data_IF_411057481580
#
_entry.id   IF_411057481580
#
_cell.length_a   1.000
_cell.length_b   1.000
_cell.length_c   1.000
_cell.angle_alpha   90.00
_cell.angle_beta   90.00
_cell.angle_gamma   90.00
#
_symmetry.space_group_name_H-M   'P 1'
#
loop_
_entity.id
_entity.type
_entity.pdbx_description
1 polymer ?
#
# COMPACT_ATOMS: atom_id res chain seq x y z
N UNK A 1 -1.34 7.12 16.28
CA UNK A 1 -1.86 6.80 14.73
C UNK A 1 -3.50 6.28 15.01
N UNK A 2 -4.24 6.43 14.20
CA UNK A 2 -5.16 5.95 14.13
C UNK A 2 -5.76 5.06 13.12
N UNK A 3 -5.79 3.60 13.07
CA UNK A 3 -5.57 2.52 12.21
C UNK A 3 -6.82 2.13 12.42
N UNK A 4 -7.93 1.75 10.76
CA UNK A 4 -8.94 0.68 10.66
C UNK A 4 -8.72 -0.04 9.52
N UNK A 5 -8.50 -1.18 9.95
CA UNK A 5 -8.28 -1.88 8.33
C UNK A 5 -9.33 -3.53 8.42
N UNK A 6 -9.99 -3.87 7.58
CA UNK A 6 -10.67 -5.50 7.38
C UNK A 6 -9.43 -6.65 6.45
N UNK A 7 -9.57 -7.57 7.12
CA UNK A 7 -9.36 -8.36 6.55
C UNK A 7 -9.55 -9.86 6.01
N UNK A 8 -9.43 -10.17 5.03
CA UNK A 8 -9.81 -11.23 4.29
C UNK A 8 -10.06 -12.82 5.23
N UNK A 9 -8.85 -12.70 5.75
CA UNK A 9 -8.26 -14.12 6.98
C UNK A 9 -8.61 -13.43 8.61
N UNK A 10 -8.51 -14.50 9.20
CA UNK A 10 -8.28 -14.04 10.73
C UNK A 10 -7.10 -13.50 11.14
N UNK A 11 -5.87 -14.30 10.50
CA UNK A 11 -4.88 -14.17 10.44
C UNK A 11 -4.36 -13.40 9.55
N UNK A 12 -3.51 -11.78 9.68
CA UNK A 12 -3.07 -10.95 9.22
C UNK A 12 -1.45 -11.46 9.08
N UNK A 13 -1.07 -11.41 7.67
CA UNK A 13 0.63 -11.70 7.36
C UNK A 13 0.99 -10.53 6.68
N UNK A 14 2.01 -10.13 7.37
CA UNK A 14 3.02 -8.83 6.59
C UNK A 14 3.20 -9.18 5.57
N UNK A 15 3.40 -10.67 5.07
CA UNK A 15 4.35 -10.42 3.71
C UNK A 15 2.69 -10.70 2.55
N UNK A 16 1.86 -10.44 3.18
CA UNK A 16 0.35 -10.96 1.93
C UNK A 16 0.57 -12.21 2.10
N UNK A 17 -0.54 -12.09 0.89
CA UNK A 17 -1.13 -13.61 0.08
C UNK A 17 -1.12 -13.76 -1.12
N UNK A 18 -0.66 -14.88 -2.02
CA UNK A 18 -0.48 -14.78 -3.28
C UNK A 18 -1.60 -15.81 -3.48
N UNK A 19 -3.00 -15.80 -4.37
CA UNK A 19 -3.79 -16.59 -4.80
C UNK A 19 -3.89 -16.26 -6.37
N UNK A 20 -3.30 -17.45 -6.72
CA UNK A 20 -3.21 -17.37 -8.78
C UNK A 20 -4.62 -18.03 -8.69
N UNK A 21 -5.34 -19.13 -8.04
CA UNK A 21 -6.31 -19.64 -8.48
C UNK A 21 -7.51 -18.24 -9.03
N UNK A 22 -7.99 -17.38 -8.49
CA UNK A 22 -8.90 -16.45 -8.96
C UNK A 22 -8.68 -15.44 -9.73
N UNK A 23 -9.23 -14.40 -10.30
CA UNK A 23 -9.00 -13.68 -11.32
C UNK A 23 -8.61 -12.13 -10.07
N UNK A 24 -9.55 -11.84 -9.19
CA UNK A 24 -9.07 -10.87 -8.48
C UNK A 24 -9.30 -10.73 -6.94
N UNK A 25 -8.69 -10.70 -5.97
CA UNK A 25 -9.42 -11.30 -4.43
C UNK A 25 -8.77 -9.97 -3.68
N UNK A 26 -9.40 -9.35 -2.60
CA UNK A 26 -8.91 -8.31 -2.14
C UNK A 26 -8.34 -9.14 -0.69
N UNK A 27 -7.18 -9.32 -0.35
CA UNK A 27 -7.10 -9.64 0.81
C UNK A 27 -7.14 -8.59 2.03
N UNK A 28 -6.76 -7.27 1.83
CA UNK A 28 -7.27 -6.55 3.23
C UNK A 28 -6.77 -5.05 2.67
N UNK A 29 -7.83 -3.99 3.02
CA UNK A 29 -7.55 -3.00 3.09
C UNK A 29 -8.03 -2.12 4.18
N UNK A 30 -7.53 -0.91 4.33
CA UNK A 30 -7.64 -0.15 5.06
C UNK A 30 -7.34 1.40 5.30
N UNK A 31 -7.49 2.08 6.50
CA UNK A 31 -7.22 3.77 6.52
C UNK A 31 -6.47 3.79 7.91
N UNK A 32 -5.34 4.65 7.61
CA UNK A 32 -4.13 4.98 8.57
C UNK A 32 -4.26 7.09 8.49
N UNK A 33 -4.15 7.41 9.82
CA UNK A 33 -4.38 8.92 9.97
C UNK A 33 -3.16 8.86 11.09
N UNK A 34 -2.31 9.63 11.12
CA UNK A 34 -1.19 9.97 12.09
C UNK A 34 -1.24 11.20 12.14
N UNK A 35 -1.61 11.63 13.42
CA UNK A 35 -1.52 13.04 14.44
C UNK A 35 -0.62 13.19 14.96
N UNK A 36 0.36 11.96 15.59
CA UNK A 36 1.39 12.06 17.01
C UNK A 36 2.51 11.28 16.25
N UNK A 37 2.02 10.09 15.91
CA UNK A 37 3.68 9.16 15.63
C UNK A 37 3.82 9.04 14.21
N UNK A 38 5.33 8.80 13.71
CA UNK A 38 6.02 9.37 12.89
C UNK A 38 5.68 7.30 12.06
N UNK A 39 5.58 6.89 11.34
CA UNK A 39 5.80 5.58 10.63
C UNK A 39 6.71 5.58 9.52
N UNK A 40 7.10 4.34 9.55
CA UNK A 40 8.20 4.18 8.80
C UNK A 40 8.44 2.13 8.59
N UNK A 41 8.07 2.04 7.01
CA UNK A 41 7.70 0.96 6.25
C UNK A 41 9.26 0.36 5.48
N UNK A 42 9.83 -0.73 5.94
CA UNK A 42 11.08 -1.60 5.57
C UNK A 42 10.80 -2.70 5.13
N UNK A 43 10.62 -2.88 4.03
CA UNK A 43 10.40 -4.06 3.53
C UNK A 43 11.04 -4.55 2.41
N UNK A 44 12.33 -5.44 2.84
CA UNK A 44 13.41 -5.70 1.47
C UNK A 44 12.74 -6.47 0.48
N UNK A 45 11.77 -7.81 0.47
CA UNK A 45 12.00 -8.00 -0.30
C UNK A 45 10.16 -8.13 -0.55
N UNK A 46 9.44 -6.93 -0.60
CA UNK A 46 8.66 -6.12 -1.00
C UNK A 46 7.22 -7.27 -0.20
N UNK A 47 6.10 -7.64 -0.71
CA UNK A 47 5.23 -8.22 -0.12
C UNK A 47 4.74 -9.40 -1.56
N UNK A 48 3.71 -10.65 -0.86
CA UNK A 48 3.85 -11.61 -1.89
C UNK A 48 2.04 -10.89 -2.84
N UNK A 49 1.41 -9.93 -2.64
CA UNK A 49 0.50 -9.38 -2.89
C UNK A 49 0.72 -8.32 -3.65
N UNK A 50 0.11 -7.72 -3.92
CA UNK A 50 -0.54 -6.59 -4.80
C UNK A 50 -0.94 -4.81 -3.46
N UNK A 51 -0.18 -3.89 -3.75
CA UNK A 51 -0.81 -2.97 -2.97
C UNK A 51 -1.05 -1.95 -3.25
N UNK A 52 -2.11 -1.11 -3.42
CA UNK A 52 -2.35 0.19 -3.55
C UNK A 52 -2.57 1.04 -2.41
N UNK A 53 -1.22 2.18 -2.14
CA UNK A 53 -1.61 3.36 -1.28
C UNK A 53 -2.13 4.76 -1.86
N UNK A 54 -3.20 5.06 -1.53
CA UNK A 54 -3.87 6.88 -1.70
C UNK A 54 -3.86 7.65 -0.91
N UNK A 55 -2.53 8.76 -0.70
CA UNK A 55 -2.73 9.73 -0.33
C UNK A 55 -4.03 10.79 -0.15
N UNK A 56 -4.68 10.76 0.92
CA UNK A 56 -6.20 11.26 0.60
C UNK A 56 -5.88 12.71 1.47
N UNK A 57 -5.03 13.01 2.54
CA UNK A 57 -4.54 14.22 3.26
C UNK A 57 -2.92 14.58 3.28
N UNK A 58 -2.37 15.37 3.30
CA UNK A 58 -0.53 15.03 3.95
C UNK A 58 -0.44 15.18 2.79
N UNK A 59 0.84 14.00 3.40
CA UNK A 59 2.12 13.98 2.20
C UNK A 59 2.72 12.64 2.71
N UNK A 60 2.91 11.51 1.66
CA UNK A 60 4.05 10.36 2.65
C UNK A 60 5.42 10.63 1.41
N UNK A 61 6.37 9.88 1.84
CA UNK A 61 7.82 9.75 1.27
C UNK A 61 7.86 8.68 0.60
N UNK A 62 8.25 8.27 -0.32
CA UNK A 62 8.34 6.58 -1.06
C UNK A 62 9.70 6.82 -1.78
N UNK A 63 10.26 5.69 -1.41
CA UNK A 63 11.58 5.07 -2.28
C UNK A 63 10.80 4.47 -3.40
N UNK A 64 11.10 5.14 -4.96
CA UNK A 64 10.64 4.57 -6.32
C UNK A 64 11.61 4.91 -7.24
N UNK A 65 12.08 3.92 -7.85
CA UNK A 65 12.83 4.05 -9.42
C UNK A 65 14.09 5.00 -8.45
N UNK A 66 15.04 4.37 -7.24
CA UNK A 66 16.00 4.45 -6.86
C UNK A 66 16.16 5.73 -6.45
N UNK A 67 15.53 6.84 -6.16
CA UNK A 67 15.02 7.90 -5.51
C UNK A 67 13.74 7.85 -4.67
N UNK A 68 14.18 8.87 -3.34
CA UNK A 68 12.91 9.23 -2.71
C UNK A 68 12.12 10.61 -3.72
N UNK A 69 10.91 10.12 -3.34
CA UNK A 69 9.84 11.03 -4.21
C UNK A 69 8.67 11.51 -2.69
N UNK A 70 8.60 12.63 -2.25
CA UNK A 70 7.56 13.58 -1.70
C UNK A 70 6.36 12.95 -2.61
N UNK A 71 5.32 13.10 -2.18
CA UNK A 71 4.30 12.31 -2.53
C UNK A 71 2.58 13.31 -2.06
N UNK A 72 2.19 14.25 -2.31
CA UNK A 72 1.02 14.74 -1.75
C UNK A 72 -0.11 14.49 -1.96
N UNK A 73 -1.40 15.03 -1.21
CA UNK A 73 -3.13 14.41 -1.63
C UNK A 73 -2.94 14.09 -2.83
N UNK A 74 -3.85 13.24 -3.34
CA UNK A 74 -4.56 13.21 -4.60
C UNK A 74 -3.63 12.19 -5.46
N UNK A 75 -2.32 11.30 -4.91
CA UNK A 75 -1.91 11.37 -5.51
C UNK A 75 -1.73 8.96 -5.35
N UNK A 76 -1.50 8.44 -6.03
CA UNK A 76 -1.55 6.96 -5.61
C UNK A 76 -0.30 6.43 -5.96
N UNK A 77 -0.21 5.15 -5.10
CA UNK A 77 1.43 4.49 -5.16
C UNK A 77 1.28 2.97 -5.15
N UNK A 78 1.65 2.61 -6.44
CA UNK A 78 1.23 1.16 -7.00
C UNK A 78 2.79 0.42 -6.40
N UNK A 79 2.99 -0.82 -5.53
CA UNK A 79 3.81 -1.63 -5.25
C UNK A 79 3.12 -3.07 -5.47
N UNK A 80 4.00 -3.44 -7.04
CA UNK A 80 4.10 -4.83 -7.19
C UNK A 80 4.52 -6.02 -6.34
N UNK A 81 4.20 -7.35 -6.58
CA UNK A 81 4.65 -8.65 -5.42
C UNK A 81 6.40 -8.62 -5.80
N UNK A 82 6.96 -8.75 -4.84
CA UNK A 82 8.38 -8.91 -4.72
C UNK A 82 9.43 -7.54 -5.04
N UNK A 83 8.13 -6.08 -5.21
CA UNK A 83 8.98 -4.87 -5.19
C UNK A 83 9.27 -4.06 -3.62
N UNK A 84 10.78 -4.10 -3.54
CA UNK A 84 11.31 -4.12 -2.21
C UNK A 84 10.38 -2.01 -1.70
N UNK A 85 9.48 -1.92 -1.04
CA UNK A 85 9.18 -1.39 -0.74
C UNK A 85 9.62 -0.10 0.72
N UNK A 86 10.00 0.59 0.73
CA UNK A 86 10.60 2.09 1.81
C UNK A 86 9.81 2.88 1.46
N UNK A 87 8.91 3.41 2.71
CA UNK A 87 8.65 4.48 2.70
C UNK A 87 8.01 5.11 3.74
N UNK A 88 7.78 6.49 4.46
CA UNK A 88 7.75 6.82 5.78
C UNK A 88 6.55 8.21 5.54
N UNK A 89 5.91 8.19 6.67
CA UNK A 89 4.63 9.27 7.21
C UNK A 89 5.43 9.78 7.85
N UNK A 90 5.33 11.17 7.81
CA UNK A 90 5.42 12.21 9.35
C UNK A 90 4.40 12.57 9.59
N UNK A 91 3.91 12.57 11.38
CA UNK A 91 2.84 13.20 11.62
C UNK A 91 2.50 14.42 11.71
N UNK A 92 3.75 15.38 11.53
CA UNK A 92 3.88 16.66 11.65
C UNK A 92 3.29 17.05 10.03
N UNK A 93 3.23 16.51 8.90
CA UNK A 93 2.44 16.44 7.96
C UNK A 93 0.79 16.05 7.75
N UNK A 94 0.38 15.61 8.61
CA UNK A 94 -0.47 15.10 8.95
C UNK A 94 -1.13 13.97 7.75
N UNK A 95 -0.05 13.39 7.46
CA UNK A 95 -1.17 12.23 6.49
C UNK A 95 -1.94 11.51 6.69
N UNK A 96 -3.46 10.99 6.07
CA UNK A 96 -4.67 10.52 5.84
C UNK A 96 -4.74 9.40 4.60
N UNK A 97 -4.05 8.10 4.98
CA UNK A 97 -3.98 7.39 3.97
C UNK A 97 -5.09 6.32 4.00
N UNK A 98 -5.06 5.47 2.71
CA UNK A 98 -6.31 4.52 2.63
C UNK A 98 -5.44 3.69 1.45
N UNK A 99 -5.44 2.16 1.83
CA UNK A 99 -4.42 1.16 0.94
C UNK A 99 -5.50 0.21 1.03
N UNK A 100 -5.18 -0.78 0.02
CA UNK A 100 -5.77 -1.54 -0.34
C UNK A 100 -4.38 -3.43 -0.76
N UNK A 101 -4.70 -4.07 -0.15
CA UNK A 101 -3.68 -5.28 -0.46
C UNK A 101 -5.06 -6.58 -1.46
N UNK A 102 -4.59 -7.03 -2.89
CA UNK A 102 -4.91 -7.59 -3.69
C UNK A 102 -3.63 -8.32 -4.43
N UNK A 103 -4.52 -9.71 -4.66
CA UNK A 103 -3.92 -10.95 -5.36
C UNK A 103 -4.97 -11.05 -6.76
N UNK A 104 -4.39 -12.10 -7.58
CA UNK A 104 -5.23 -13.16 -8.39
C UNK A 104 -4.13 -13.11 -10.11
N UNK A 105 -4.66 -13.78 -10.82
CA UNK A 105 -4.33 -13.79 -11.80
C UNK A 105 -4.51 -12.68 -13.00
N UNK A 106 -5.62 -11.95 -12.84
CA UNK A 106 -6.17 -11.27 -14.28
C UNK A 106 -5.55 -9.77 -13.12
N UNK A 107 -4.93 -9.28 -12.34
CA UNK A 107 -4.59 -8.12 -11.28
C UNK A 107 -3.92 -7.37 -12.79
N UNK A 108 -2.62 -7.22 -13.76
CA UNK A 108 -1.93 -6.70 -14.42
C UNK A 108 -2.96 -6.71 -15.20
N UNK A 109 -3.89 -7.17 -15.90
CA UNK A 109 -4.55 -6.83 -16.71
C UNK A 109 -5.61 -5.79 -16.21
N UNK A 110 -5.95 -5.63 -14.84
CA UNK A 110 -6.97 -5.35 -14.80
C UNK A 110 -6.41 -3.53 -14.53
N UNK A 111 -5.20 -3.40 -13.90
CA UNK A 111 -4.39 -2.27 -13.64
C UNK A 111 -4.61 -1.41 -15.18
N UNK A 112 -3.65 -2.51 -16.17
CA UNK A 112 -3.63 -1.62 -17.07
C UNK A 112 -5.17 -1.29 -17.87
N UNK A 113 -6.40 -1.99 -17.60
CA UNK A 113 -7.54 -1.03 -17.98
C UNK A 113 -7.49 0.12 -17.36
N UNK A 114 -7.43 0.93 -16.20
CA UNK A 114 -6.86 1.85 -15.63
C UNK A 114 -5.62 2.69 -15.73
N UNK A 115 -4.82 1.91 -16.48
CA UNK A 115 -3.65 3.34 -16.64
C UNK A 115 -3.04 2.84 -15.57
N UNK A 116 -2.88 2.48 -14.97
CA UNK A 116 -1.76 2.20 -13.55
C UNK A 116 -1.20 1.06 -13.67
#
# INVERSE_FOLDING_TARGET
>A
MINISGHLREERKITGYCNQDVPLIVNCCGKQVFQTQDYFCNRKNGRLDYQIIYIHRGSGHFYLNNEWITLSAGNIVLYRPGIPQYYSYYAKEKPEIYWIHFTGNECENILKQYDI
#
